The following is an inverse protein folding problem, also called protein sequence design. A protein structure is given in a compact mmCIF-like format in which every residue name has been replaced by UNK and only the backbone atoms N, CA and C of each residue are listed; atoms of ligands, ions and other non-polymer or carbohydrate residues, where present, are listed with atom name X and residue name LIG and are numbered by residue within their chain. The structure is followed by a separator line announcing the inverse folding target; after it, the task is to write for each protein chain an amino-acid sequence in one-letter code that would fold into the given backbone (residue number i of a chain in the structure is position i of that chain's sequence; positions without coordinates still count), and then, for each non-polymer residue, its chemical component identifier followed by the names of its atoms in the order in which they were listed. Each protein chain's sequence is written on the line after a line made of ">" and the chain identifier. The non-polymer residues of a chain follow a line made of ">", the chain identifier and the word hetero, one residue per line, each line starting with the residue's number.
data_IF_380883606839
#
_entry.id   IF_380883606839
#
_cell.length_a   1.000
_cell.length_b   1.000
_cell.length_c   1.000
_cell.angle_alpha   90.00
_cell.angle_beta   90.00
_cell.angle_gamma   90.00
#
_symmetry.space_group_name_H-M   'P 1'
#
loop_
_entity.id
_entity.type
_entity.pdbx_description
1 polymer ?
#
# COMPACT_ATOMS: atom_id res chain seq x y z
N UNK A 1 18.33 9.66 10.11
CA UNK A 1 17.23 11.38 10.29
C UNK A 1 16.18 10.54 9.51
N UNK A 2 15.55 9.83 9.74
CA UNK A 2 14.39 8.91 8.76
C UNK A 2 13.86 9.58 7.80
N UNK A 3 13.12 10.87 8.34
CA UNK A 3 12.44 11.34 7.18
C UNK A 3 13.45 11.96 6.01
N UNK A 4 14.97 12.07 6.03
CA UNK A 4 15.53 12.24 5.34
C UNK A 4 16.08 10.72 4.18
N UNK A 5 16.38 9.84 4.99
CA UNK A 5 16.34 8.70 3.94
C UNK A 5 15.26 8.16 3.07
N UNK A 6 14.32 7.75 4.17
CA UNK A 6 12.80 7.85 3.38
C UNK A 6 12.30 9.05 1.86
N UNK A 7 12.84 10.11 2.58
CA UNK A 7 12.58 10.82 1.39
C UNK A 7 13.75 10.40 0.32
N UNK A 8 14.87 10.55 0.42
CA UNK A 8 15.46 9.91 -0.77
C UNK A 8 15.27 8.47 -1.52
N UNK A 9 15.22 7.76 -0.48
CA UNK A 9 14.53 6.41 -1.28
C UNK A 9 13.23 7.51 -2.28
N UNK A 10 12.66 7.59 -1.43
CA UNK A 10 11.24 8.11 -2.21
C UNK A 10 11.57 8.58 -3.94
N UNK A 11 12.57 9.52 -3.95
CA UNK A 11 12.67 10.24 -4.88
C UNK A 11 13.47 10.03 -6.03
N UNK A 12 14.31 8.54 -5.31
CA UNK A 12 15.09 8.29 -6.23
C UNK A 12 13.91 6.84 -7.34
N UNK A 13 13.25 6.14 -6.64
CA UNK A 13 12.12 5.08 -7.29
C UNK A 13 10.97 5.99 -7.67
N UNK A 14 10.81 7.30 -7.85
CA UNK A 14 9.91 8.03 -8.49
C UNK A 14 10.67 8.61 -9.51
N UNK A 15 12.03 8.76 -9.48
CA UNK A 15 12.80 8.99 -11.09
C UNK A 15 13.01 8.02 -11.92
N UNK A 16 12.90 6.70 -11.10
CA UNK A 16 13.38 5.51 -11.58
C UNK A 16 12.00 5.00 -12.27
N UNK A 17 11.16 5.53 -11.49
CA UNK A 17 9.41 4.70 -11.73
C UNK A 17 9.45 2.92 -11.93
N UNK A 18 10.31 2.65 -11.07
CA UNK A 18 10.61 1.38 -10.59
C UNK A 18 10.87 0.85 -9.26
N UNK A 19 10.26 -0.25 -8.61
CA UNK A 19 10.74 -0.32 -7.70
C UNK A 19 11.27 -2.41 -7.52
N UNK A 20 12.62 -2.25 -7.62
CA UNK A 20 13.19 -3.59 -7.63
C UNK A 20 13.35 -4.12 -6.14
N UNK A 21 13.44 -5.49 -6.32
CA UNK A 21 14.09 -6.53 -4.96
C UNK A 21 15.14 -5.97 -3.69
N UNK A 22 15.81 -4.98 -4.56
CA UNK A 22 16.98 -4.89 -4.02
C UNK A 22 16.72 -3.04 -3.45
N UNK A 23 16.01 -2.52 -4.25
CA UNK A 23 15.14 -1.63 -3.39
C UNK A 23 14.56 -1.53 -1.90
N UNK A 24 13.23 -2.68 -2.31
CA UNK A 24 12.42 -3.27 -1.24
C UNK A 24 13.60 -3.93 -0.23
N UNK A 25 15.11 -4.84 -0.38
CA UNK A 25 15.78 -4.66 0.80
C UNK A 25 16.02 -3.44 1.30
N UNK A 26 16.73 -2.73 1.10
CA UNK A 26 17.11 -1.46 1.45
C UNK A 26 16.41 -1.34 2.21
N UNK A 27 15.12 -0.74 1.55
CA UNK A 27 13.74 -0.19 2.94
C UNK A 27 13.60 -0.79 3.71
N UNK A 28 13.21 -2.36 3.85
CA UNK A 28 13.65 -3.26 4.91
C UNK A 28 14.34 -2.98 6.17
N UNK A 29 15.42 -3.39 5.24
CA UNK A 29 16.60 -3.33 6.31
C UNK A 29 17.47 -1.92 6.83
N UNK A 30 17.73 -1.28 6.11
CA UNK A 30 18.70 0.02 6.37
C UNK A 30 17.34 1.01 6.81
N UNK A 31 16.17 1.12 5.83
CA UNK A 31 15.61 2.62 6.34
C UNK A 31 14.80 2.62 7.23
N UNK A 32 14.05 1.10 7.62
CA UNK A 32 12.80 0.59 8.15
C UNK A 32 13.09 -0.11 9.93
N UNK A 33 13.89 -0.56 9.48
CA UNK A 33 14.89 -1.96 10.70
C UNK A 33 14.31 -1.49 11.70
N UNK A 34 14.77 -0.27 12.22
CA UNK A 34 15.21 0.15 13.50
C UNK A 34 14.03 1.43 13.95
N UNK A 35 13.11 1.61 13.45
CA UNK A 35 12.10 2.54 13.05
C UNK A 35 10.93 2.49 14.00
N UNK A 36 10.57 3.34 14.46
CA UNK A 36 8.74 3.52 14.85
C UNK A 36 8.01 3.81 13.88
N UNK A 37 7.03 2.82 13.34
CA UNK A 37 6.44 3.04 12.44
C UNK A 37 5.36 4.03 12.59
N UNK A 38 5.08 4.89 11.72
CA UNK A 38 3.91 6.32 11.84
C UNK A 38 2.61 5.75 11.04
N UNK A 39 1.92 6.61 11.30
CA UNK A 39 0.96 6.87 10.54
C UNK A 39 1.19 7.67 9.01
N UNK A 40 2.07 8.74 8.84
CA UNK A 40 2.51 9.53 7.60
C UNK A 40 3.78 8.36 6.80
N UNK A 41 4.52 7.47 7.61
CA UNK A 41 4.98 6.37 6.91
C UNK A 41 4.60 5.51 6.18
N UNK A 42 3.43 4.67 6.51
CA UNK A 42 1.93 4.26 5.88
C UNK A 42 1.61 4.95 4.90
N UNK A 43 1.67 6.25 5.06
CA UNK A 43 0.66 7.32 3.69
C UNK A 43 1.58 7.41 2.91
N UNK A 44 2.83 7.46 3.05
CA UNK A 44 3.88 7.44 2.04
C UNK A 44 4.28 6.48 1.42
N UNK A 45 4.15 4.81 1.93
CA UNK A 45 4.33 3.64 1.32
C UNK A 45 3.27 3.16 0.57
N UNK A 46 2.10 3.41 0.90
CA UNK A 46 0.59 3.71 0.02
C UNK A 46 0.20 4.66 -1.15
N UNK A 47 0.97 5.34 -0.67
CA UNK A 47 1.28 6.49 -2.09
C UNK A 47 2.07 6.16 -3.29
N UNK A 48 3.15 5.57 -2.75
CA UNK A 48 4.19 4.84 -3.86
C UNK A 48 3.80 4.16 -3.88
N UNK A 49 2.97 2.34 -3.54
CA UNK A 49 2.49 1.53 -4.33
C UNK A 49 1.30 2.36 -5.70
N UNK A 50 0.68 2.83 -5.22
CA UNK A 50 0.29 3.94 -6.18
C UNK A 50 0.39 4.70 -7.71
N UNK A 51 2.04 5.25 -7.37
CA UNK A 51 2.71 6.45 -7.71
C UNK A 51 3.69 5.25 -9.08
N UNK A 52 3.76 4.09 -8.47
CA UNK A 52 4.76 2.90 -8.93
C UNK A 52 3.98 1.77 -9.79
N UNK A 53 3.94 1.58 -11.02
CA UNK A 53 3.02 0.77 -11.94
C UNK A 53 4.39 -0.69 -11.85
N UNK A 54 5.15 -0.32 -12.31
CA UNK A 54 6.45 -1.55 -12.09
C UNK A 54 7.15 -1.72 -10.39
N UNK A 55 6.66 -2.86 -10.15
CA UNK A 55 6.89 -2.75 -8.66
C UNK A 55 7.11 -4.46 -8.48
N UNK A 56 8.39 -4.54 -7.90
CA UNK A 56 8.63 -6.16 -6.99
C UNK A 56 6.86 -6.52 -6.12
N UNK A 57 6.85 -7.91 -6.71
CA UNK A 57 5.83 -8.44 -5.41
C UNK A 57 6.06 -8.35 -4.25
N UNK A 58 7.40 -8.75 -4.06
CA UNK A 58 8.00 -8.10 -2.30
C UNK A 58 7.58 -6.54 -1.85
N UNK A 59 7.59 -6.24 -2.96
CA UNK A 59 7.03 -4.42 -2.35
C UNK A 59 5.37 -4.47 -1.77
N UNK A 60 5.23 -5.37 -2.22
CA UNK A 60 3.38 -5.27 -1.90
C UNK A 60 3.10 -6.05 -0.44
N UNK A 61 3.99 -7.48 -0.50
CA UNK A 61 4.43 -8.36 0.60
C UNK A 61 4.35 -7.36 2.09
N UNK A 62 5.48 -6.93 1.22
CA UNK A 62 6.09 -5.63 2.89
C UNK A 62 5.47 -4.56 3.41
N UNK A 63 4.50 -3.70 2.35
CA UNK A 63 3.94 -3.02 2.20
C UNK A 63 2.44 -4.12 3.29
N UNK A 64 2.02 -4.75 2.61
CA UNK A 64 0.88 -5.33 3.85
C UNK A 64 1.51 -5.82 5.52
N UNK A 65 2.51 -6.59 4.98
CA UNK A 65 2.66 -6.70 6.51
C UNK A 65 3.22 -5.57 7.44
N UNK A 66 3.91 -4.40 6.73
CA UNK A 66 3.96 -2.98 7.50
C UNK A 66 2.35 -2.00 7.89
N UNK A 67 1.40 -2.57 7.27
CA UNK A 67 0.03 -1.99 7.20
C UNK A 67 -0.69 -2.81 8.27
N UNK A 68 -0.75 -4.23 8.39
CA UNK A 68 -1.25 -4.70 9.67
C UNK A 68 -0.25 -4.75 10.66
N UNK A 69 1.03 -4.76 10.81
CA UNK A 69 1.64 -4.60 12.04
C UNK A 69 1.40 -3.55 12.57
N UNK A 70 1.75 -2.43 11.85
CA UNK A 70 1.52 -1.28 12.55
C UNK A 70 0.24 -0.35 13.30
N UNK A 71 -1.24 -1.48 11.98
CA UNK A 71 -2.39 -0.71 12.59
C UNK A 71 -2.65 -1.52 13.87
N UNK A 72 -2.70 -3.04 13.73
CA UNK A 72 -3.36 -3.87 14.17
C UNK A 72 -2.11 -4.00 16.04
N UNK A 73 -1.25 -3.69 15.79
CA UNK A 73 -0.32 -4.62 16.81
C UNK A 73 0.31 -3.57 17.65
N UNK A 74 1.17 -2.61 16.82
CA UNK A 74 2.15 -1.31 17.13
C UNK A 74 1.17 -0.50 17.32
N UNK A 75 0.04 0.22 17.02
CA UNK A 75 -0.58 1.33 17.10
C UNK A 75 -1.77 1.38 18.17
N UNK A 76 -1.71 2.02 19.46
CA UNK A 76 -2.30 1.54 20.57
C UNK A 76 -3.51 2.27 20.24
N UNK A 77 -4.82 1.70 20.45
CA UNK A 77 -4.96 0.54 21.38
C UNK A 77 -4.98 -0.99 20.41
N UNK A 78 -4.28 -1.58 20.81
CA UNK A 78 -3.54 -3.07 20.19
C UNK A 78 -4.59 -3.69 20.06
N UNK A 79 -4.71 -4.37 18.82
CA UNK A 79 -5.73 -5.61 18.39
C UNK A 79 -7.01 -4.74 18.10
N UNK A 80 -6.69 -3.64 18.30
CA UNK A 80 -8.06 -2.63 18.02
C UNK A 80 -8.28 -1.70 16.83
N UNK A 81 -9.16 -1.78 15.87
CA UNK A 81 -9.29 -0.57 14.79
C UNK A 81 -10.29 0.20 15.55
N UNK A 82 -9.87 1.62 15.92
CA UNK A 82 -10.75 2.46 16.52
C UNK A 82 -11.97 3.22 15.45
N UNK A 83 -12.53 4.00 15.76
CA UNK A 83 -13.29 4.86 14.75
C UNK A 83 -12.09 6.26 14.15
N UNK A 84 -11.44 6.35 14.73
CA UNK A 84 -10.52 7.64 14.03
C UNK A 84 -8.95 6.70 13.67
N UNK A 85 -8.39 5.69 13.53
CA UNK A 85 -7.94 4.27 13.19
C UNK A 85 -8.48 4.21 11.93
N UNK A 86 -9.48 3.72 12.00
CA UNK A 86 -9.85 2.99 10.84
C UNK A 86 -10.99 4.10 9.71
N UNK A 87 -10.85 5.49 9.98
CA UNK A 87 -11.05 6.82 8.96
C UNK A 87 -9.73 7.04 8.19
N UNK A 88 -8.68 6.99 9.34
CA UNK A 88 -7.55 7.57 8.33
C UNK A 88 -7.13 6.23 7.28
N UNK A 89 -7.04 5.06 7.88
CA UNK A 89 -7.03 3.97 6.79
C UNK A 89 -7.65 3.86 5.80
N UNK A 90 -8.83 4.15 5.58
CA UNK A 90 -9.88 4.49 4.82
C UNK A 90 -9.81 5.48 4.15
N UNK A 91 -9.17 6.48 4.16
CA UNK A 91 -8.89 7.58 3.53
C UNK A 91 -7.59 7.23 3.31
N UNK A 92 -6.43 6.83 3.52
CA UNK A 92 -5.06 6.58 2.89
C UNK A 92 -5.44 5.66 2.05
N UNK A 93 -6.53 4.40 2.30
CA UNK A 93 -6.14 3.64 1.18
C UNK A 93 -6.93 4.28 -0.17
N UNK A 94 -8.16 4.68 0.01
CA UNK A 94 -9.29 5.00 -1.08
C UNK A 94 -8.53 5.89 -1.43
N UNK A 95 -7.50 6.97 -1.31
CA UNK A 95 -6.57 7.79 -1.83
C UNK A 95 -6.77 8.01 -3.68
N UNK A 96 -6.89 8.82 -4.54
CA UNK A 96 -6.89 8.92 -6.17
C UNK A 96 -8.45 8.70 -6.33
N UNK A 97 -7.83 7.59 -7.28
CA UNK A 97 -9.24 7.20 -8.10
C UNK A 97 -9.70 5.97 -7.65
N UNK A 98 -9.56 5.85 -6.37
CA UNK A 98 -9.87 5.26 -5.68
C UNK A 98 -8.65 3.65 -5.18
N UNK A 99 -9.39 2.81 -4.56
CA UNK A 99 -8.76 1.81 -3.52
C UNK A 99 -7.93 0.34 -5.04
N UNK A 100 -6.26 0.76 -4.82
CA UNK A 100 -5.41 -0.50 -5.38
C UNK A 100 -5.95 -2.15 -5.23
N UNK A 101 -5.88 -2.53 -5.97
CA UNK A 101 -5.65 -4.26 -5.92
C UNK A 101 -4.94 -4.96 -4.51
N UNK A 102 -4.03 -3.90 -3.94
CA UNK A 102 -3.41 -4.47 -2.75
C UNK A 102 -3.68 -3.50 -1.77
N UNK A 103 -4.21 -2.45 -1.57
CA UNK A 103 -4.89 -1.75 -0.69
C UNK A 103 -6.03 -1.97 -0.33
N UNK A 104 -6.82 -2.28 -1.36
CA UNK A 104 -8.11 -3.51 -1.15
C UNK A 104 -7.76 -5.02 -0.21
N UNK A 105 -6.88 -5.51 -0.41
CA UNK A 105 -5.96 -6.72 0.08
C UNK A 105 -5.47 -6.22 1.49
N UNK A 106 -4.89 -5.03 1.58
CA UNK A 106 -4.73 -4.60 3.37
C UNK A 106 -5.68 -4.19 3.83
N UNK A 107 -6.56 -3.71 3.81
CA UNK A 107 -8.05 -3.56 4.28
C UNK A 107 -8.53 -4.90 4.80
N UNK A 108 -8.72 -5.68 4.21
CA UNK A 108 -9.41 -6.87 4.44
C UNK A 108 -7.99 -7.39 5.65
N UNK A 109 -6.93 -7.72 5.15
CA UNK A 109 -6.51 -8.41 6.36
C UNK A 109 -6.42 -7.76 7.77
N UNK A 110 -5.65 -6.50 7.71
CA UNK A 110 -6.46 -5.12 8.95
C UNK A 110 -7.48 -5.79 9.60
N UNK A 111 -8.69 -6.09 8.68
CA UNK A 111 -9.85 -6.60 9.51
C UNK A 111 -10.15 -7.86 9.45
N UNK A 112 -9.35 -8.79 8.86
CA UNK A 112 -9.12 -9.79 9.31
C UNK A 112 -8.38 -10.41 10.37
N UNK A 113 -7.22 -9.79 11.16
CA UNK A 113 -6.18 -9.68 12.05
C UNK A 113 -6.63 -9.03 13.10
N UNK A 114 -7.94 -7.99 12.94
CA UNK A 114 -8.09 -7.20 14.40
C UNK A 114 -9.54 -7.90 15.35
N UNK A 115 -9.08 -7.76 16.71
CA UNK A 115 -10.05 -8.64 17.59
C UNK A 115 -11.15 -7.47 17.21
N UNK A 116 -11.36 -5.94 17.48
CA UNK A 116 -12.27 -5.41 17.00
C UNK A 116 -11.99 -4.00 16.31
N UNK A 117 -13.04 -4.44 14.70
CA UNK A 117 -13.05 -3.04 14.21
C UNK A 117 -14.04 -2.43 14.00
N UNK A 118 -13.89 -0.93 13.47
CA UNK A 118 -14.88 -0.08 13.11
C UNK A 118 -15.75 -0.30 11.79
N UNK A 119 -16.81 -0.27 11.76
CA UNK A 119 -17.93 -0.26 10.58
C UNK A 119 -17.55 0.05 9.48
N UNK A 120 -16.74 1.86 9.45
CA UNK A 120 -16.25 2.18 8.59
C UNK A 120 -14.96 1.29 7.88
N UNK A 121 -14.22 0.63 8.24
CA UNK A 121 -13.24 -0.22 7.71
C UNK A 121 -13.24 -1.58 6.97
N UNK A 122 -14.67 -2.10 8.05
CA UNK A 122 -15.55 -3.29 7.35
C UNK A 122 -15.96 -3.22 6.30
N UNK A 123 -16.80 -1.84 6.18
CA UNK A 123 -17.66 -1.75 4.86
C UNK A 123 -17.14 -1.34 3.62
N UNK A 124 -15.34 -0.76 3.70
CA UNK A 124 -14.46 -0.80 2.43
C UNK A 124 -13.74 -1.75 2.43
N UNK A 125 -13.59 -2.63 3.39
CA UNK A 125 -12.43 -3.94 2.91
C UNK A 125 -13.33 -4.78 2.10
N UNK A 126 -14.84 -5.02 2.81
CA UNK A 126 -15.98 -5.74 1.98
C UNK A 126 -16.48 -4.96 0.96
N UNK A 127 -15.92 -3.57 0.59
CA UNK A 127 -16.50 -3.52 -0.74
C UNK A 127 -15.93 -4.50 -1.84
N UNK A 128 -17.38 -4.64 -2.78
CA UNK A 128 -17.05 -5.53 -4.18
C UNK A 128 -15.58 -4.52 -4.91
N UNK A 129 -14.98 -5.06 -5.31
CA UNK A 129 -13.60 -4.29 -6.22
C UNK A 129 -14.89 -4.01 -7.44
N UNK A 130 -15.71 -3.35 -8.29
CA UNK A 130 -15.76 -2.93 -9.06
C UNK A 130 -14.84 -2.76 -9.98
N UNK A 131 -14.64 -4.29 -10.81
CA UNK A 131 -13.77 -4.78 -11.45
C UNK A 131 -13.61 -4.04 -12.94
N UNK A 132 -13.18 -2.81 -12.84
CA UNK A 132 -12.98 -1.88 -13.81
C UNK A 132 -11.78 -2.56 -14.02
N UNK A 133 -11.19 -3.84 -15.07
CA UNK A 133 -10.57 -3.88 -15.60
C UNK A 133 -10.24 -3.03 -16.59
N UNK A 134 -9.14 -2.16 -16.75
CA UNK A 134 -8.73 -1.16 -17.69
C UNK A 134 -8.49 -2.18 -18.70
N UNK A 135 -9.02 -2.83 -19.68
CA UNK A 135 -8.38 -3.34 -20.78
C UNK A 135 -7.85 -2.18 -21.65
N UNK A 136 -6.51 -2.46 -21.10
CA UNK A 136 -5.76 -1.63 -22.55
C UNK A 136 -5.76 -2.57 -24.13
N UNK A 137 -6.25 -1.71 -24.83
CA UNK A 137 -6.70 -1.63 -26.21
C UNK A 137 -5.25 -2.62 -26.57
N UNK A 138 -5.21 -3.46 -27.08
CA UNK A 138 -4.43 -4.59 -27.67
C UNK A 138 -3.97 -3.91 -29.31
N UNK A 139 -3.24 -3.49 -29.61
CA UNK A 139 -2.70 -2.81 -31.38
C UNK A 139 -2.78 -4.56 -32.19
N UNK A 140 -4.05 -4.39 -32.84
CA UNK A 140 -3.71 -5.16 -33.48
C UNK A 140 -2.98 -4.97 -34.96
N UNK A 141 -1.57 -5.17 -34.99
CA UNK A 141 -0.60 -4.89 -35.92
C UNK A 141 -1.62 -6.04 -37.43
N UNK A 142 -2.12 -5.05 -38.15
CA UNK A 142 -2.73 -5.66 -39.23
C UNK A 142 -1.47 -6.23 -40.42
N UNK A 143 -0.91 -7.25 -40.50
CA UNK A 143 0.07 -7.75 -41.41
C UNK A 143 -0.80 -7.85 -42.49
N UNK A 144 -0.54 -7.07 -43.87
CA UNK A 144 -1.62 -7.42 -45.27
C UNK A 144 0.20 -7.57 -46.44
N UNK A 145 0.56 -8.46 -46.48
CA UNK A 145 0.99 -9.12 -47.49
C UNK A 145 -0.44 -9.35 -48.99
N UNK A 146 -0.09 -8.63 -49.67
CA UNK A 146 -0.69 -9.43 -51.03
C UNK A 146 -0.24 -8.31 -51.83
#
# INVERSE_FOLDING_TARGET
>A
MIGHELREFVDHVMDRRVIDDEDVRILQREILHEVVLTRDIIDVLVALDRAVADKSPLFADVLLAFCVDFSVWESRPTGRIDRDKAHWLVTTLSAGDGPTPLAQKIAFEVVREAESCDEALVSFALRKADARISIAPIAQRVILAS
#
